data_IF_268260370221
#
_entry.id   IF_268260370221
#
_cell.length_a   1.000
_cell.length_b   1.000
_cell.length_c   1.000
_cell.angle_alpha   90.00
_cell.angle_beta   90.00
_cell.angle_gamma   90.00
#
_symmetry.space_group_name_H-M   'P 1'
#
loop_
_entity.id
_entity.type
_entity.pdbx_description
1 polymer ?
#
# COMPACT_ATOMS: atom_id res chain seq x y z
N UNK A 1 -5.55 11.56 -30.70
CA UNK A 1 -5.37 11.93 -29.17
C UNK A 1 -5.00 10.63 -28.54
N UNK A 2 -3.63 10.03 -28.75
CA UNK A 2 -3.00 9.11 -28.11
C UNK A 2 -3.27 8.87 -26.70
N UNK A 3 -4.21 7.99 -26.65
CA UNK A 3 -4.66 7.37 -24.90
C UNK A 3 -3.05 7.38 -24.75
N UNK A 4 -2.03 7.87 -23.77
CA UNK A 4 -0.94 7.55 -23.10
C UNK A 4 -1.91 6.38 -21.90
N UNK A 5 -1.66 5.18 -22.55
CA UNK A 5 -1.97 3.72 -22.12
C UNK A 5 -1.84 3.60 -20.66
N UNK A 6 -2.26 3.60 -19.38
CA UNK A 6 -1.97 3.50 -18.33
C UNK A 6 -1.55 1.73 -18.76
N UNK A 7 -0.28 1.73 -17.90
CA UNK A 7 0.47 0.66 -17.81
C UNK A 7 -0.73 -0.03 -16.47
N UNK A 8 -1.81 -1.30 -16.74
CA UNK A 8 -1.95 -1.94 -16.18
C UNK A 8 -1.25 -2.22 -14.55
N UNK A 9 -1.67 -2.00 -13.80
CA UNK A 9 -1.09 -2.20 -12.23
C UNK A 9 -0.54 -3.90 -12.40
N UNK A 10 0.66 -4.14 -12.00
CA UNK A 10 0.82 -5.20 -12.11
C UNK A 10 -0.04 -6.27 -11.41
N UNK A 11 -0.09 -7.81 -12.00
CA UNK A 11 -1.31 -8.84 -10.80
C UNK A 11 -0.04 -9.46 -10.53
N UNK A 12 0.01 -9.74 -9.12
CA UNK A 12 1.36 -10.79 -8.52
C UNK A 12 -0.21 -12.02 -8.62
N UNK A 13 -0.67 -12.38 -7.70
CA UNK A 13 -2.07 -13.04 -7.59
C UNK A 13 -1.34 -14.40 -6.76
N UNK A 14 -0.69 -13.97 -6.01
CA UNK A 14 -0.12 -14.93 -4.29
C UNK A 14 0.90 -14.26 -3.31
N UNK A 15 0.54 -14.29 -2.30
CA UNK A 15 1.53 -13.65 -0.83
C UNK A 15 2.51 -13.88 -1.46
N UNK A 16 2.98 -14.93 -1.82
CA UNK A 16 4.72 -15.24 -2.53
C UNK A 16 5.55 -14.34 -3.41
N UNK A 17 4.86 -13.92 -4.44
CA UNK A 17 4.94 -13.48 -5.69
C UNK A 17 5.14 -11.60 -5.22
N UNK A 18 3.86 -10.82 -4.09
CA UNK A 18 4.07 -9.88 -3.83
C UNK A 18 5.53 -10.25 -2.36
N UNK A 19 5.44 -10.81 -1.94
CA UNK A 19 6.69 -10.97 -0.88
C UNK A 19 8.08 -10.86 -1.84
N UNK A 20 7.98 -11.77 -3.00
CA UNK A 20 9.44 -11.52 -3.49
C UNK A 20 9.92 -9.95 -4.00
N UNK A 21 8.75 -9.04 -4.89
CA UNK A 21 9.24 -8.11 -5.36
C UNK A 21 9.25 -6.70 -4.37
N UNK A 22 8.36 -7.20 -3.03
CA UNK A 22 8.20 -6.02 -2.40
C UNK A 22 9.01 -5.58 -1.52
N UNK A 23 9.98 -4.05 -1.06
CA UNK A 23 11.78 -3.78 -0.26
C UNK A 23 10.86 -4.05 1.22
N UNK A 24 9.77 -4.11 1.85
CA UNK A 24 9.19 -4.67 2.87
C UNK A 24 7.92 -5.24 3.12
N UNK A 25 7.65 -6.25 4.19
CA UNK A 25 6.78 -6.65 4.53
C UNK A 25 6.44 -6.78 5.85
N UNK A 26 5.44 -6.23 6.25
CA UNK A 26 5.21 -6.04 7.42
C UNK A 26 3.45 -6.25 8.24
N UNK A 27 3.01 -6.42 9.48
CA UNK A 27 2.12 -6.41 10.10
C UNK A 27 1.68 -5.44 10.71
N UNK A 28 0.51 -4.84 11.15
CA UNK A 28 -0.16 -3.54 11.89
C UNK A 28 -1.54 -3.93 12.03
N UNK A 29 -1.74 -3.52 13.21
CA UNK A 29 -3.33 -4.21 13.88
C UNK A 29 -4.15 -3.18 13.25
N UNK A 30 -4.17 -1.92 13.65
CA UNK A 30 -5.34 -1.05 12.29
C UNK A 30 -4.17 0.09 11.77
N UNK A 31 -4.34 0.70 10.73
CA UNK A 31 -3.73 1.76 9.83
C UNK A 31 -4.46 2.66 10.55
N UNK A 32 -3.73 3.87 11.07
CA UNK A 32 -4.38 5.42 11.37
C UNK A 32 -4.41 6.26 10.16
N UNK A 33 -5.61 7.31 9.64
CA UNK A 33 -5.24 8.14 9.09
C UNK A 33 -4.54 9.04 9.22
N UNK A 34 -3.84 9.39 8.22
CA UNK A 34 -1.82 10.62 8.12
C UNK A 34 -2.11 11.20 6.91
N UNK A 35 -3.39 11.85 6.65
CA UNK A 35 -3.77 12.94 5.46
C UNK A 35 -3.04 11.96 4.18
N UNK A 36 -2.99 13.03 3.21
CA UNK A 36 -2.55 12.56 1.83
C UNK A 36 -0.92 13.04 1.28
N UNK A 37 -0.70 12.22 0.62
CA UNK A 37 0.79 12.55 -0.37
C UNK A 37 0.10 12.55 -1.73
N UNK A 38 0.71 13.69 -2.80
CA UNK A 38 1.18 13.57 -4.01
C UNK A 38 1.64 12.59 -4.71
N UNK A 39 0.98 11.60 -5.32
CA UNK A 39 1.45 10.12 -6.41
C UNK A 39 0.77 10.26 -7.53
N UNK A 40 1.64 10.41 -8.32
CA UNK A 40 1.24 10.59 -10.13
C UNK A 40 0.48 11.96 -10.21
N UNK A 41 0.60 12.93 -9.64
CA UNK A 41 -0.29 13.85 -9.61
C UNK A 41 -1.60 14.00 -8.82
N UNK A 42 -2.23 12.60 -8.30
CA UNK A 42 -3.25 12.41 -7.19
C UNK A 42 -2.93 12.61 -5.63
N UNK A 43 -3.77 12.58 -5.42
CA UNK A 43 -3.67 13.22 -3.44
C UNK A 43 -3.97 11.69 -2.96
N UNK A 44 -3.28 10.55 -2.81
CA UNK A 44 -3.43 9.74 -2.35
C UNK A 44 -3.43 9.68 -0.98
N UNK A 45 -3.80 8.27 -0.11
CA UNK A 45 -4.39 8.85 0.83
C UNK A 45 -2.98 8.03 2.08
N UNK A 46 -2.60 8.77 2.84
CA UNK A 46 -1.57 7.61 3.69
C UNK A 46 -2.33 7.63 5.25
N UNK A 47 -1.54 6.97 5.60
CA UNK A 47 -1.51 6.59 7.04
C UNK A 47 -0.48 6.10 7.98
N UNK A 48 -0.90 6.01 9.10
CA UNK A 48 0.62 6.12 10.06
C UNK A 48 0.41 4.39 10.76
N UNK A 49 0.56 3.79 10.34
CA UNK A 49 1.06 2.12 11.31
C UNK A 49 1.90 1.74 12.16
N UNK A 50 1.69 1.30 12.81
CA UNK A 50 2.34 1.00 13.71
C UNK A 50 3.15 -0.51 13.34
N UNK A 51 3.84 -0.92 13.42
CA UNK A 51 4.52 -2.47 12.81
C UNK A 51 4.67 -3.46 14.47
N UNK A 52 3.47 -4.41 13.66
CA UNK A 52 3.78 -5.67 14.72
C UNK A 52 4.40 -6.50 14.59
N UNK A 53 4.84 -6.95 13.39
CA UNK A 53 6.22 -7.94 12.93
C UNK A 53 6.41 -7.56 11.78
N UNK A 54 7.86 -7.75 11.60
CA UNK A 54 8.71 -7.54 10.19
C UNK A 54 9.19 -8.95 9.53
N UNK A 55 8.16 -9.43 8.58
CA UNK A 55 8.42 -10.74 8.02
C UNK A 55 10.13 -9.95 6.75
N UNK A 56 9.90 -9.02 6.37
CA UNK A 56 10.71 -8.30 5.61
C UNK A 56 11.16 -6.81 5.68
N UNK A 57 12.46 -6.68 5.18
CA UNK A 57 13.10 -5.17 5.11
C UNK A 57 13.44 -4.69 6.65
N UNK A 58 13.32 -3.19 6.77
CA UNK A 58 14.42 -2.76 7.85
C UNK A 58 13.71 -2.52 8.86
N UNK A 59 12.11 -2.51 8.70
CA UNK A 59 11.30 -1.44 10.03
C UNK A 59 11.67 -2.72 11.36
N UNK A 60 11.80 -2.21 12.66
CA UNK A 60 11.49 -3.31 13.79
C UNK A 60 9.90 -3.27 14.45
N UNK A 61 9.22 -3.85 15.27
CA UNK A 61 8.24 -4.32 15.79
C UNK A 61 8.25 -2.89 16.52
N UNK A 62 7.28 -2.23 16.90
CA UNK A 62 6.79 -0.86 17.67
C UNK A 62 7.18 0.53 17.00
N UNK A 63 7.80 0.41 15.85
CA UNK A 63 7.97 1.66 15.00
C UNK A 63 6.78 1.76 14.79
N UNK A 64 6.74 3.16 14.76
CA UNK A 64 5.44 3.72 13.94
C UNK A 64 5.99 4.53 12.37
N UNK A 65 5.77 4.22 11.30
CA UNK A 65 6.06 4.66 10.29
C UNK A 65 4.70 5.17 8.87
N UNK A 66 5.04 5.78 8.27
CA UNK A 66 3.94 6.58 7.45
C UNK A 66 4.17 5.93 5.79
N UNK A 67 2.84 4.96 5.71
CA UNK A 67 2.67 4.24 4.50
C UNK A 67 1.69 4.87 3.85
N UNK A 68 1.61 5.32 2.27
CA UNK A 68 1.11 5.69 1.39
C UNK A 68 -0.14 4.78 0.91
N UNK A 69 -1.13 4.76 0.92
CA UNK A 69 -2.56 3.68 -0.11
C UNK A 69 -2.26 3.87 -1.17
N UNK A 70 -1.43 3.06 -2.46
CA UNK A 70 -1.09 3.23 -3.44
C UNK A 70 -2.39 3.59 -4.34
N UNK A 71 -2.68 5.12 -4.96
CA UNK A 71 -4.04 4.76 -5.56
C UNK A 71 -4.12 4.59 -6.55
N UNK A 72 -5.27 4.49 -7.44
CA UNK A 72 -6.03 3.73 -8.93
C UNK A 72 -5.59 4.64 -9.70
N UNK A 73 -4.43 6.06 -10.04
CA UNK A 73 -4.40 6.98 -10.49
C UNK A 73 -4.75 6.27 -12.11
N UNK A 74 -4.91 5.46 -12.49
CA UNK A 74 -5.26 5.13 -14.07
C UNK A 74 -6.90 4.80 -14.38
N UNK A 75 -7.94 4.33 -13.15
CA UNK A 75 -8.82 3.91 -13.41
C UNK A 75 -9.62 5.05 -13.33
N UNK A 76 -9.56 6.13 -13.31
CA UNK A 76 -10.07 7.71 -13.86
C UNK A 76 -10.47 8.70 -12.61
N UNK A 77 -11.82 9.00 -12.41
CA UNK A 77 -11.91 10.24 -11.15
C UNK A 77 -11.76 9.79 -9.82
N UNK A 78 -12.03 8.24 -9.86
CA UNK A 78 -11.72 7.66 -8.01
C UNK A 78 -10.37 7.07 -8.28
N UNK A 79 -9.81 7.38 -7.28
CA UNK A 79 -8.77 6.86 -6.52
C UNK A 79 -8.48 5.15 -5.94
N UNK A 80 -9.93 4.78 -5.59
CA UNK A 80 -10.06 3.61 -5.32
C UNK A 80 -11.29 3.42 -5.44
N UNK A 81 -11.50 2.58 -6.19
CA UNK A 81 -12.90 2.13 -6.80
C UNK A 81 -13.74 1.04 -6.43
N UNK A 82 -12.71 0.08 -5.49
CA UNK A 82 -13.28 -0.98 -4.91
C UNK A 82 -13.01 -0.47 -3.08
N UNK A 83 -12.85 0.79 -2.66
CA UNK A 83 -12.14 1.13 -1.52
C UNK A 83 -10.86 1.37 -1.12
N UNK A 84 -10.48 1.50 -0.45
CA UNK A 84 -8.69 1.76 0.27
C UNK A 84 -8.95 1.08 0.97
N UNK A 85 -7.76 -0.13 0.68
CA UNK A 85 -7.24 -1.10 1.36
C UNK A 85 -7.22 -1.09 2.81
N UNK A 86 -6.51 0.25 2.73
CA UNK A 86 -5.91 0.77 4.58
C UNK A 86 -6.58 1.25 4.84
N UNK A 87 -8.13 2.07 4.30
CA UNK A 87 -8.89 2.19 5.76
C UNK A 87 -9.82 1.14 6.25
N UNK A 88 -9.49 0.51 7.03
CA UNK A 88 -9.95 -0.62 7.92
C UNK A 88 -9.72 -0.18 9.63
N UNK A 89 -10.06 -1.04 10.42
CA UNK A 89 -9.78 -1.17 11.44
C UNK A 89 -9.33 -2.46 12.39
N UNK A 90 -9.42 -3.65 10.55
CA UNK A 90 -8.36 -4.59 10.90
C UNK A 90 -7.15 -4.45 10.56
N UNK A 91 -6.58 -5.65 11.50
CA UNK A 91 -4.89 -6.31 10.54
C UNK A 91 -4.96 -6.38 9.47
N UNK A 92 -3.91 -5.62 9.25
CA UNK A 92 -3.09 -6.39 7.79
C UNK A 92 -1.61 -6.44 7.42
N UNK A 93 -1.87 -7.28 6.70
CA UNK A 93 -0.37 -7.59 6.40
C UNK A 93 -0.38 -6.58 5.08
N UNK A 94 0.95 -5.72 5.02
CA UNK A 94 1.24 -4.39 4.20
C UNK A 94 2.46 -4.95 3.19
N UNK A 95 2.33 -5.11 1.81
CA UNK A 95 3.67 -5.44 1.07
C UNK A 95 4.15 -3.89 0.70
N UNK A 96 5.37 -3.30 0.80
CA UNK A 96 5.87 -1.87 0.59
C UNK A 96 6.92 -2.29 -0.78
N UNK A 97 6.78 -0.60 -0.36
CA UNK A 97 8.26 -0.67 -1.33
C UNK A 97 8.43 0.91 -1.40
N UNK A 98 9.60 1.28 -1.56
CA UNK A 98 10.11 2.73 -1.09
C UNK A 98 10.37 3.97 -2.31
N UNK A 99 10.13 2.87 -3.49
CA UNK A 99 11.07 3.40 -5.09
C UNK A 99 10.12 5.06 -5.58
N UNK A 100 9.06 5.26 -4.97
CA UNK A 100 8.92 6.89 -5.18
C UNK A 100 9.48 8.01 -3.98
N UNK A 101 10.10 8.03 -3.04
CA UNK A 101 10.92 8.11 -1.94
C UNK A 101 9.62 8.53 -0.81
N UNK A 102 9.28 7.83 -0.61
CA UNK A 102 7.61 7.17 0.24
C UNK A 102 7.77 5.46 0.09
N UNK A 103 7.50 5.53 1.75
CA UNK A 103 6.74 4.13 1.66
C UNK A 103 5.28 4.38 1.34
N UNK A 104 5.50 3.09 0.53
CA UNK A 104 3.80 2.94 -0.10
C UNK A 104 3.15 1.57 -0.31
N UNK A 105 2.32 0.98 -0.58
CA UNK A 105 1.69 -0.72 -0.78
C UNK A 105 2.29 -0.39 -2.01
N UNK A 106 2.24 -1.53 -2.49
CA UNK A 106 3.12 -2.19 -3.94
C UNK A 106 2.15 -1.98 -5.27
N UNK A 107 0.68 -1.65 -4.82
CA UNK A 107 0.09 -1.61 -5.66
C UNK A 107 -1.71 -1.34 -5.16
N UNK A 108 -2.68 -1.05 -5.85
CA UNK A 108 -3.97 -0.37 -5.03
C UNK A 108 -4.59 -1.45 -4.83
N UNK A 109 -4.25 -2.57 -5.14
CA UNK A 109 -5.45 -3.90 -4.92
C UNK A 109 -4.40 -5.00 -4.06
N UNK A 110 -3.10 -5.34 -4.53
CA UNK A 110 -2.40 -6.09 -3.89
C UNK A 110 -1.08 -5.75 -3.09
N UNK A 111 -1.48 -4.39 -2.19
CA UNK A 111 -0.01 -4.00 -1.42
C UNK A 111 -1.21 -4.14 0.00
N UNK A 112 -1.84 -4.55 0.17
CA UNK A 112 -2.46 -4.89 1.62
C UNK A 112 -3.07 -5.82 1.89
N UNK A 113 -3.26 -6.81 2.41
CA UNK A 113 -4.55 -8.21 2.83
C UNK A 113 -4.65 -7.72 4.34
N UNK A 114 -6.34 -8.46 3.97
CA UNK A 114 -6.53 -8.59 6.37
C UNK A 114 -5.87 -9.69 6.24
N UNK A 115 -5.28 -9.73 7.35
CA UNK A 115 -5.26 -11.00 8.55
C UNK A 115 -6.08 -11.68 9.11
N UNK A 116 -6.56 -12.90 9.17
CA UNK A 116 -7.46 -13.21 9.96
C UNK A 116 -7.15 -14.24 10.45
N UNK A 117 -7.48 -13.79 11.79
CA UNK A 117 -7.44 -14.23 13.00
C UNK A 117 -7.04 -15.96 13.53
#
# INVERSE_FOLDING_TARGET
MQTSGCPGWAYFGSAEARYEVAEAVITTASPRASGTQSVFSVAASAYMVTVDETEKGPFIAGETIRVVSMPDACSGTDLYPDGDPMDTDQPLRLYLSSGNGFWATLTPLEGAEPIEE
#
